data_IF_288752160141
#
_entry.id   IF_288752160141
#
_cell.length_a   1.000
_cell.length_b   1.000
_cell.length_c   1.000
_cell.angle_alpha   90.00
_cell.angle_beta   90.00
_cell.angle_gamma   90.00
#
_symmetry.space_group_name_H-M   'P 1'
#
loop_
_entity.id
_entity.type
_entity.pdbx_description
1 polymer ?
#
# COMPACT_ATOMS: atom_id res chain seq x y z
N UNK A 1 -1.53 -23.07 8.44
CA UNK A 1 -1.97 -21.98 7.23
C UNK A 1 -0.59 -21.43 6.65
N UNK A 2 -0.84 -21.73 5.36
CA UNK A 2 -0.07 -21.39 4.22
C UNK A 2 -0.60 -20.44 3.86
N UNK A 3 -0.12 -18.94 4.06
CA UNK A 3 0.07 -17.78 2.79
C UNK A 3 0.24 -18.47 1.13
N UNK A 4 -0.67 -17.94 0.12
CA UNK A 4 -0.01 -18.23 -0.91
C UNK A 4 1.11 -16.86 -0.82
N UNK A 5 2.42 -17.08 -2.20
CA UNK A 5 3.22 -15.74 -1.94
C UNK A 5 2.03 -15.03 -2.58
N UNK A 6 1.09 -15.19 -3.70
CA UNK A 6 -0.15 -13.88 -4.41
C UNK A 6 -0.62 -13.25 -2.79
N UNK A 7 -0.95 -13.85 -1.96
CA UNK A 7 -1.27 -13.32 -0.58
C UNK A 7 -0.40 -12.34 0.30
N UNK A 8 0.52 -12.86 0.02
CA UNK A 8 2.03 -12.41 0.58
C UNK A 8 2.17 -10.77 0.31
N UNK A 9 2.44 -11.02 -1.23
CA UNK A 9 2.49 -9.95 -2.56
C UNK A 9 1.95 -8.64 -2.72
N UNK A 10 0.29 -9.19 -2.00
CA UNK A 10 -0.89 -8.40 -1.95
C UNK A 10 -0.60 -7.46 -1.04
N UNK A 11 -0.45 -8.17 0.32
CA UNK A 11 0.05 -7.60 2.15
C UNK A 11 0.96 -6.29 1.81
N UNK A 12 2.12 -6.56 1.20
CA UNK A 12 3.11 -6.01 1.41
C UNK A 12 2.79 -4.66 0.11
N UNK A 13 2.01 -4.89 -0.99
CA UNK A 13 1.46 -4.41 -1.79
C UNK A 13 0.35 -2.96 -0.95
N UNK A 14 -0.85 -3.52 -0.52
CA UNK A 14 -1.51 -2.77 0.21
C UNK A 14 -0.86 -1.88 1.35
N UNK A 15 -0.10 -2.29 1.90
CA UNK A 15 0.96 -1.67 3.08
C UNK A 15 1.75 -0.55 2.74
N UNK A 16 2.35 -0.74 1.31
CA UNK A 16 3.38 0.00 1.11
C UNK A 16 2.13 1.17 0.45
N UNK A 17 1.23 1.38 0.08
CA UNK A 17 0.75 2.16 -0.83
C UNK A 17 0.02 3.14 0.28
N UNK A 18 -0.74 2.64 1.90
CA UNK A 18 -0.96 3.53 3.24
C UNK A 18 -0.09 4.14 3.64
N UNK A 19 1.53 3.07 3.49
CA UNK A 19 2.41 4.16 4.20
C UNK A 19 3.33 5.61 3.18
N UNK A 20 2.96 5.28 2.10
CA UNK A 20 3.24 6.22 0.93
C UNK A 20 2.41 7.30 1.10
N UNK A 21 0.90 6.76 1.30
CA UNK A 21 0.08 8.18 1.32
C UNK A 21 -0.39 8.83 2.81
N UNK A 22 0.43 7.69 3.75
CA UNK A 22 0.35 8.64 5.41
C UNK A 22 1.47 9.31 5.49
N UNK A 23 2.82 9.31 4.56
CA UNK A 23 3.81 10.29 4.52
C UNK A 23 3.43 11.55 3.93
N UNK A 24 2.41 11.48 2.74
CA UNK A 24 1.60 12.72 2.23
C UNK A 24 0.77 13.24 2.81
N UNK A 25 0.72 12.76 4.08
CA UNK A 25 -0.16 13.29 5.03
C UNK A 25 -2.41 13.17 4.61
N UNK A 26 -2.21 11.99 3.56
CA UNK A 26 -3.59 12.05 4.02
C UNK A 26 -4.31 11.60 4.91
N UNK A 27 -5.53 11.78 4.93
CA UNK A 27 -6.21 11.23 6.14
C UNK A 27 -7.08 9.80 5.97
N UNK A 28 -7.14 8.99 7.21
CA UNK A 28 -7.54 7.80 7.12
C UNK A 28 -8.68 7.30 6.08
N UNK A 29 -9.26 7.82 5.64
CA UNK A 29 -10.76 8.06 4.84
C UNK A 29 -10.33 8.21 3.35
N UNK A 30 -9.38 9.12 2.84
CA UNK A 30 -8.86 9.35 1.91
C UNK A 30 -7.76 8.32 1.71
N UNK A 31 -7.29 7.65 2.27
CA UNK A 31 -6.58 5.96 2.44
C UNK A 31 -7.56 4.88 2.15
N UNK A 32 -8.53 5.22 2.98
CA UNK A 32 -9.39 3.84 2.64
C UNK A 32 -9.86 3.28 1.23
N UNK A 33 -10.19 4.38 1.30
CA UNK A 33 -11.10 5.29 -0.29
C UNK A 33 -10.10 5.04 -1.36
N UNK A 34 -8.71 5.40 -1.30
CA UNK A 34 -7.58 5.44 -2.18
C UNK A 34 -7.34 4.11 -2.63
N UNK A 35 -6.99 3.29 -1.43
CA UNK A 35 -6.05 1.37 -1.40
C UNK A 35 -7.40 0.68 -1.89
N UNK A 36 -8.63 1.30 -1.24
CA UNK A 36 -10.05 -0.07 -1.36
C UNK A 36 -9.91 -0.82 -0.58
N UNK A 37 -10.00 -0.05 1.02
CA UNK A 37 -9.66 -1.11 2.33
C UNK A 37 -10.70 -0.58 3.25
N UNK A 38 -10.85 -1.36 4.53
CA UNK A 38 -11.23 -0.98 5.28
C UNK A 38 -11.02 0.29 6.14
N UNK A 39 -11.74 0.98 6.90
CA UNK A 39 -10.73 2.22 7.64
C UNK A 39 -10.03 1.21 8.50
N UNK A 40 -10.65 0.44 9.30
CA UNK A 40 -10.12 -0.40 10.20
C UNK A 40 -8.72 -1.20 9.61
N UNK A 41 -8.18 -1.51 8.96
CA UNK A 41 -7.33 -1.96 8.51
C UNK A 41 -6.35 -0.83 8.03
N UNK A 42 -6.85 -0.19 7.37
CA UNK A 42 -6.16 2.03 7.70
C UNK A 42 -5.55 1.44 8.75
N UNK A 43 -6.54 2.13 9.56
CA UNK A 43 -5.84 1.87 10.83
C UNK A 43 -4.42 1.32 11.48
N UNK A 44 -4.66 -0.03 11.40
CA UNK A 44 -3.50 -1.14 11.65
C UNK A 44 -2.43 -0.72 10.82
N UNK A 45 -2.35 -0.28 9.91
CA UNK A 45 -1.51 -0.08 9.11
C UNK A 45 -0.83 1.28 9.05
N UNK A 46 -1.29 1.99 9.20
CA UNK A 46 -1.21 3.87 9.74
C UNK A 46 -0.14 3.39 10.88
N UNK A 47 -0.74 2.40 12.25
CA UNK A 47 -0.34 2.35 13.33
C UNK A 47 1.03 2.12 13.18
N UNK A 48 1.01 1.07 12.78
CA UNK A 48 2.59 0.00 12.08
C UNK A 48 3.21 0.82 11.50
N UNK A 49 3.04 1.43 10.50
CA UNK A 49 4.32 2.21 9.89
C UNK A 49 4.42 3.38 11.09
N UNK A 50 3.81 4.22 11.46
CA UNK A 50 4.17 5.55 12.53
C UNK A 50 4.72 4.56 13.81
N UNK A 51 4.86 3.50 13.73
CA UNK A 51 5.41 2.67 15.13
C UNK A 51 6.87 2.85 14.56
N UNK A 52 7.14 2.05 13.50
CA UNK A 52 8.97 2.05 12.64
C UNK A 52 9.58 3.17 11.84
N UNK A 53 8.75 3.86 11.74
CA UNK A 53 9.44 4.90 10.53
C UNK A 53 10.39 5.67 11.09
N UNK A 54 10.48 5.67 12.40
CA UNK A 54 11.53 6.59 13.32
C UNK A 54 12.58 5.59 13.59
N UNK A 55 12.37 4.19 13.71
CA UNK A 55 13.64 3.19 14.07
C UNK A 55 14.61 3.10 13.11
N UNK A 56 16.05 3.28 13.32
CA UNK A 56 16.62 3.43 12.36
C UNK A 56 16.98 2.06 11.60
N UNK A 57 16.94 0.82 12.93
CA UNK A 57 16.91 -0.61 12.03
C UNK A 57 16.08 -1.34 10.70
N UNK A 58 14.98 -0.09 10.91
CA UNK A 58 13.81 -0.58 9.71
C UNK A 58 13.70 0.51 8.90
N UNK A 59 14.13 1.40 8.86
CA UNK A 59 14.77 2.79 7.87
C UNK A 59 14.44 2.29 6.06
N UNK A 60 15.92 1.47 5.88
CA UNK A 60 16.22 1.09 4.54
C UNK A 60 15.14 0.38 4.33
N UNK A 61 14.46 -0.72 4.97
CA UNK A 61 13.20 -1.72 4.47
C UNK A 61 12.47 -0.52 4.52
N UNK A 62 11.94 0.15 5.10
CA UNK A 62 10.82 1.10 4.67
C UNK A 62 10.64 1.87 3.80
N UNK A 63 11.95 2.31 3.23
CA UNK A 63 12.05 2.92 2.12
C UNK A 63 11.90 2.16 0.83
N UNK A 64 12.68 0.99 0.87
CA UNK A 64 12.77 0.14 -0.36
C UNK A 64 10.86 -0.19 -0.81
N UNK A 65 10.11 -0.34 0.48
CA UNK A 65 8.65 -0.66 0.01
C UNK A 65 7.70 0.62 -0.13
N UNK A 66 8.26 1.95 0.38
CA UNK A 66 8.03 3.44 0.12
C UNK A 66 8.41 3.47 -1.68
N UNK A 67 9.42 3.04 -2.00
CA UNK A 67 9.70 3.46 -3.53
C UNK A 67 8.92 2.06 -4.47
N UNK A 68 7.91 1.41 -3.92
CA UNK A 68 7.19 0.38 -4.53
C UNK A 68 6.08 1.86 -5.06
N UNK A 69 5.62 2.07 -4.62
CA UNK A 69 4.94 3.19 -5.42
C UNK A 69 5.22 4.40 -6.63
N UNK A 70 6.47 4.84 -6.42
CA UNK A 70 7.40 5.11 -7.69
C UNK A 70 7.09 4.67 -8.79
N UNK A 71 6.69 3.47 -9.14
CA UNK A 71 6.77 2.89 -10.64
C UNK A 71 5.43 2.82 -11.03
N UNK A 72 4.36 3.40 -10.28
CA UNK A 72 2.44 3.39 -10.82
C UNK A 72 2.77 4.09 -12.20
N UNK A 73 3.58 4.01 -13.20
CA UNK A 73 3.40 4.71 -14.72
C UNK A 73 3.71 3.20 -15.68
N UNK A 74 3.00 2.27 -15.17
CA UNK A 74 3.44 1.58 -16.93
C UNK A 74 2.02 -0.13 -16.00
N UNK A 75 1.04 0.05 -16.87
CA UNK A 75 0.28 0.06 -17.69
C UNK A 75 -1.21 -0.42 -18.31
N UNK A 76 -1.64 1.02 -18.67
CA UNK A 76 -2.91 1.22 -19.33
C UNK A 76 -3.24 -0.65 -19.97
N UNK A 77 -4.12 -0.82 -20.46
CA UNK A 77 -5.11 -1.35 -21.28
C UNK A 77 -5.44 -3.06 -20.98
N UNK A 78 -6.35 -3.70 -20.26
CA UNK A 78 -7.63 -4.36 -21.35
C UNK A 78 -8.99 -4.08 -19.95
N UNK A 79 -9.32 -2.89 -21.03
CA UNK A 79 -11.07 -3.18 -21.33
C UNK A 79 -11.29 -3.99 -21.80
N UNK A 80 -12.42 -4.90 -21.88
CA UNK A 80 -12.82 -5.78 -23.06
C UNK A 80 -14.10 -5.34 -23.39
N UNK A 81 -15.07 -5.55 -24.34
CA UNK A 81 -16.15 -4.75 -25.34
C UNK A 81 -16.13 -3.69 -25.96
N UNK A 82 -16.06 -3.99 -27.63
CA UNK A 82 -17.25 -3.47 -28.14
C UNK A 82 -17.42 -5.01 -28.71
N UNK A 83 -18.81 -4.97 -28.29
CA UNK A 83 -19.62 -5.76 -29.84
C UNK A 83 -20.40 -4.46 -30.86
N UNK A 84 -20.53 -4.44 -32.47
CA UNK A 84 -21.10 -4.35 -33.03
C UNK A 84 -20.85 -4.67 -34.77
#
# INVERSE_FOLDING_TARGET
MKHSLTAIKRYILTFSRVAYLTEKGYSRKEIAFLVQISERLTREYQALYLQYKEDPAYKDRLEEILALNSQDCEVSKRGALKCA
#
